data_IF_428870873716
#
_entry.id   IF_428870873716
#
_cell.length_a   1.000
_cell.length_b   1.000
_cell.length_c   1.000
_cell.angle_alpha   90.00
_cell.angle_beta   90.00
_cell.angle_gamma   90.00
#
_symmetry.space_group_name_H-M   'P 1'
#
loop_
_entity.id
_entity.type
_entity.pdbx_description
1 polymer ?
#
# COMPACT_ATOMS: atom_id res chain seq x y z
N UNK A 1 20.52 -0.92 -6.19
CA UNK A 1 18.64 -1.18 -6.11
C UNK A 1 18.06 -0.40 -7.04
N UNK A 2 17.10 -0.82 -7.61
CA UNK A 2 16.28 -0.62 -8.76
C UNK A 2 15.06 0.72 -8.10
N UNK A 3 14.91 1.65 -9.27
CA UNK A 3 14.14 2.70 -9.13
C UNK A 3 12.39 2.12 -9.64
N UNK A 4 12.06 1.51 -9.44
CA UNK A 4 10.86 1.05 -10.30
C UNK A 4 10.00 1.61 -9.43
N UNK A 5 9.42 2.18 -10.01
CA UNK A 5 7.99 3.28 -9.56
C UNK A 5 6.91 2.63 -10.28
N UNK A 6 5.40 3.41 -9.64
CA UNK A 6 4.33 2.54 -9.56
C UNK A 6 3.65 1.43 -8.98
N UNK A 7 2.58 0.79 -9.25
CA UNK A 7 1.61 0.00 -8.46
C UNK A 7 2.16 -1.37 -8.60
N UNK A 8 2.48 -2.16 -7.61
CA UNK A 8 2.48 -3.78 -8.11
C UNK A 8 1.43 -4.43 -8.84
N UNK A 9 1.76 -4.76 -9.63
CA UNK A 9 0.13 -5.28 -10.81
C UNK A 9 -0.35 -6.17 -10.26
N UNK A 10 -2.27 -6.07 -10.11
CA UNK A 10 -2.46 -7.48 -9.05
C UNK A 10 -2.42 -8.61 -9.98
N UNK A 11 -2.12 -8.83 -11.45
CA UNK A 11 -2.03 -10.09 -12.25
C UNK A 11 -0.78 -10.77 -11.73
N UNK A 12 -0.23 -10.08 -11.24
CA UNK A 12 0.90 -11.43 -10.01
C UNK A 12 -0.15 -12.31 -9.09
N UNK A 13 -0.71 -11.57 -8.80
CA UNK A 13 -1.86 -12.13 -7.79
C UNK A 13 -2.04 -13.94 -8.15
N UNK A 14 -2.17 -13.85 -9.66
CA UNK A 14 -2.44 -15.51 -10.25
C UNK A 14 -1.00 -15.88 -10.69
N UNK A 15 -0.03 -15.95 -10.14
CA UNK A 15 0.92 -16.17 -10.53
C UNK A 15 0.89 -18.03 -9.56
N UNK A 16 0.58 -19.21 -10.15
CA UNK A 16 0.70 -20.03 -9.27
C UNK A 16 1.88 -20.68 -8.66
N UNK A 17 2.74 -20.19 -9.61
CA UNK A 17 4.34 -21.01 -8.98
C UNK A 17 5.43 -19.86 -8.59
N UNK A 18 4.57 -18.78 -8.08
CA UNK A 18 5.90 -17.31 -7.84
C UNK A 18 6.63 -17.98 -6.42
N UNK A 19 7.73 -18.57 -6.20
CA UNK A 19 8.41 -19.36 -5.41
C UNK A 19 9.01 -18.07 -4.49
N UNK A 20 9.75 -16.94 -5.42
CA UNK A 20 10.33 -16.07 -5.12
C UNK A 20 9.65 -14.56 -5.28
N UNK A 21 10.03 -13.33 -4.43
CA UNK A 21 9.53 -12.68 -4.83
C UNK A 21 10.03 -11.05 -3.56
N UNK A 22 10.87 -10.38 -4.52
CA UNK A 22 11.76 -9.86 -3.71
C UNK A 22 11.37 -8.32 -4.27
N UNK A 23 11.09 -7.18 -3.70
CA UNK A 23 10.77 -6.07 -4.24
C UNK A 23 11.43 -4.88 -3.20
N UNK A 24 12.12 -5.42 -2.39
CA UNK A 24 12.92 -4.40 -1.64
C UNK A 24 13.53 -3.26 -2.33
N UNK A 25 13.56 -2.25 -1.17
CA UNK A 25 14.67 -0.96 -1.67
C UNK A 25 14.25 -0.51 -3.44
N UNK A 26 12.48 -0.51 -3.58
CA UNK A 26 12.29 0.34 -5.05
C UNK A 26 11.42 1.81 -4.56
N UNK A 27 10.71 2.34 -5.45
CA UNK A 27 10.11 3.27 -5.65
C UNK A 27 8.90 2.63 -5.88
N UNK A 28 8.21 1.70 -5.43
CA UNK A 28 6.61 0.98 -5.32
C UNK A 28 5.84 1.99 -4.84
N UNK A 29 4.40 2.35 -5.01
CA UNK A 29 3.67 2.61 -4.15
C UNK A 29 1.72 2.43 -4.10
N UNK A 30 1.30 2.00 -3.19
CA UNK A 30 -0.21 1.69 -3.16
C UNK A 30 -0.27 0.59 -2.61
N UNK A 31 -1.54 -0.50 -2.82
CA UNK A 31 -1.94 -1.60 -1.70
C UNK A 31 -0.74 -2.90 -2.54
N UNK A 32 -0.40 -3.22 -1.48
CA UNK A 32 0.29 -4.88 -1.83
C UNK A 32 -0.74 -5.69 -2.76
N UNK A 33 -0.95 -6.30 -3.76
CA UNK A 33 -1.90 -6.83 -4.34
C UNK A 33 -2.73 -8.39 -3.28
N UNK A 34 -3.71 -8.29 -2.68
CA UNK A 34 -4.17 -9.28 -1.91
C UNK A 34 -4.19 -10.59 -2.92
N UNK A 35 -3.15 -11.74 -2.02
CA UNK A 35 -3.36 -12.98 -2.60
C UNK A 35 -2.63 -13.63 -1.56
N UNK A 36 -2.56 -14.93 -1.79
CA UNK A 36 -2.23 -16.03 -0.72
C UNK A 36 -0.95 -15.85 -1.16
N UNK A 37 -0.23 -16.25 -2.22
CA UNK A 37 0.99 -16.49 -2.44
C UNK A 37 2.14 -14.84 -2.46
N UNK A 38 1.58 -13.92 -2.38
CA UNK A 38 2.07 -12.36 -2.65
C UNK A 38 2.11 -12.36 -1.02
N UNK A 39 1.12 -12.34 -0.35
CA UNK A 39 1.14 -11.70 1.12
C UNK A 39 1.39 -13.37 2.06
N UNK A 40 1.79 -14.00 1.30
CA UNK A 40 3.00 -15.19 2.23
C UNK A 40 4.29 -14.81 2.22
N UNK A 41 5.11 -13.74 1.70
CA UNK A 41 5.98 -13.45 1.99
C UNK A 41 6.92 -12.60 2.84
N UNK A 42 7.80 -12.72 3.30
CA UNK A 42 8.46 -11.81 4.28
C UNK A 42 8.06 -10.32 4.36
N UNK A 43 7.85 -9.48 5.52
CA UNK A 43 8.36 -7.66 5.19
C UNK A 43 8.82 -7.27 4.44
N UNK A 44 10.08 -8.21 4.68
CA UNK A 44 11.76 -7.52 3.89
C UNK A 44 11.66 -7.65 2.39
N UNK A 45 11.05 -8.23 2.00
CA UNK A 45 10.69 -8.28 0.46
C UNK A 45 9.84 -7.25 -0.22
N UNK A 46 8.84 -6.34 0.81
CA UNK A 46 8.23 -5.23 0.52
C UNK A 46 9.24 -3.97 0.93
N UNK A 47 10.32 -4.46 2.33
CA UNK A 47 10.93 -2.72 2.57
C UNK A 47 11.59 -1.99 1.84
N UNK A 48 12.09 -0.34 2.31
CA UNK A 48 12.17 0.43 1.40
C UNK A 48 11.56 0.96 0.51
N UNK A 49 10.17 0.38 0.35
CA UNK A 49 9.11 0.73 -0.23
C UNK A 49 7.96 2.36 0.27
N UNK A 50 8.40 3.18 0.57
CA UNK A 50 7.84 4.05 1.35
C UNK A 50 6.07 4.32 1.41
N UNK A 51 5.88 4.28 -0.05
CA UNK A 51 4.58 4.92 -0.28
C UNK A 51 3.78 3.33 -0.44
N UNK A 52 4.45 2.16 -0.45
CA UNK A 52 3.78 1.05 -0.18
C UNK A 52 2.83 0.40 1.23
N UNK A 53 1.88 0.01 0.61
CA UNK A 53 0.89 -0.51 1.85
C UNK A 53 -0.16 -1.36 2.19
N UNK A 54 -0.68 -2.30 3.13
CA UNK A 54 -1.16 -3.25 2.94
C UNK A 54 -0.60 -4.51 3.66
N UNK A 55 -1.15 -6.11 3.84
CA UNK A 55 -0.16 -6.81 4.19
C UNK A 55 0.72 -7.51 3.40
N UNK A 56 1.83 -8.08 3.63
CA UNK A 56 2.17 -8.30 5.03
C UNK A 56 2.52 -7.19 5.97
N UNK A 57 2.80 -6.08 5.26
CA UNK A 57 3.38 -4.82 5.76
C UNK A 57 2.67 -4.17 7.46
N UNK A 58 2.65 -3.53 7.91
CA UNK A 58 2.08 -2.99 9.62
C UNK A 58 1.33 -1.64 9.30
N UNK A 59 1.85 -1.07 8.19
CA UNK A 59 1.19 0.08 7.64
C UNK A 59 -0.30 0.02 6.96
N UNK A 60 -1.63 -0.30 7.34
CA UNK A 60 -2.67 -0.29 6.45
C UNK A 60 -2.97 0.74 5.52
N UNK A 61 -3.13 0.46 4.14
CA UNK A 61 -3.69 1.47 3.14
C UNK A 61 -4.71 2.43 3.97
N UNK A 62 -4.71 3.45 3.95
CA UNK A 62 -5.93 4.50 3.72
C UNK A 62 -7.08 3.87 3.21
N UNK A 63 -8.29 4.60 3.55
CA UNK A 63 -9.43 4.22 2.76
C UNK A 63 -9.06 4.77 1.29
N UNK A 64 -9.42 3.83 0.50
CA UNK A 64 -9.57 4.27 -1.26
C UNK A 64 -10.47 5.28 -1.57
N UNK A 65 -9.70 6.68 -1.48
CA UNK A 65 -10.94 7.34 -2.45
C UNK A 65 -10.82 7.19 -3.50
N UNK A 66 -11.81 6.31 -4.23
CA UNK A 66 -12.76 6.39 -5.37
C UNK A 66 -12.86 7.71 -5.11
N UNK A 67 -12.56 8.65 -6.52
CA UNK A 67 -13.29 9.37 -6.72
C UNK A 67 -14.68 9.16 -6.95
N UNK A 68 -15.19 9.15 -5.59
CA UNK A 68 -16.82 9.41 -5.77
C UNK A 68 -17.22 11.06 -5.05
N UNK A 69 -16.78 11.78 -5.67
CA UNK A 69 -17.33 13.15 -5.37
C UNK A 69 -18.81 12.64 -4.96
N UNK A 70 -19.26 12.75 -4.05
CA UNK A 70 -20.08 13.32 -2.87
C UNK A 70 -20.27 12.91 -1.47
N UNK A 71 -19.49 13.49 -0.48
CA UNK A 71 -20.75 13.54 0.84
C UNK A 71 -19.61 15.10 1.23
N UNK A 72 -19.76 16.22 1.24
CA UNK A 72 -19.35 16.79 2.03
C UNK A 72 -20.05 16.85 3.80
N UNK A 73 -19.96 16.38 4.60
CA UNK A 73 -20.36 16.90 5.79
C UNK A 73 -19.74 16.39 6.69
N UNK A 74 -18.48 17.07 7.66
CA UNK A 74 -18.71 18.07 9.02
C UNK A 74 -18.30 17.08 10.12
N UNK A 75 -17.70 16.88 10.76
CA UNK A 75 -16.66 18.62 11.61
C UNK A 75 -16.09 17.92 12.43
N UNK A 76 -15.06 18.14 13.23
CA UNK A 76 -14.38 18.62 14.39
C UNK A 76 -13.25 19.76 14.37
N UNK A 77 -14.14 21.07 14.79
CA UNK A 77 -12.87 22.10 14.48
C UNK A 77 -12.97 22.05 16.58
N UNK A 78 -11.48 22.12 16.59
CA UNK A 78 -11.07 22.04 17.91
C UNK A 78 -9.76 22.95 17.78
N UNK A 79 -9.66 23.65 18.07
CA UNK A 79 -8.69 25.24 18.77
C UNK A 79 -9.33 25.98 19.17
N UNK A 80 -9.47 26.44 20.73
CA UNK A 80 -9.25 27.46 20.95
C UNK A 80 -8.29 27.98 21.34
N UNK A 81 -7.74 29.05 21.30
CA UNK A 81 -6.75 29.88 21.99
C UNK A 81 -7.22 31.33 21.81
N UNK A 82 -7.62 31.56 23.33
CA UNK A 82 -7.27 33.15 23.88
C UNK A 82 -6.26 33.70 23.74
N UNK A 83 -6.61 35.14 24.05
CA UNK A 83 -6.67 35.75 25.32
C UNK A 83 -7.71 36.63 25.19
#
# INVERSE_FOLDING_TARGET
>A
MNHLPGKIPSSLASLNFLSVFNVSYNNLQGPIPTSTHIQSFDTSAFEGNLKLCGAPLPNKCGPNKGIDEDDRNNMDNGHNQLP
#
